data_IF_490749762467
#
_entry.id   IF_490749762467
#
_cell.length_a   1.000
_cell.length_b   1.000
_cell.length_c   1.000
_cell.angle_alpha   90.00
_cell.angle_beta   90.00
_cell.angle_gamma   90.00
#
_symmetry.space_group_name_H-M   'P 1'
#
loop_
_entity.id
_entity.type
_entity.pdbx_description
1 polymer ?
#
# COMPACT_ATOMS: atom_id res chain seq x y z
N UNK A 1 14.61 42.88 8.89
CA UNK A 1 14.49 42.24 7.50
C UNK A 1 14.50 40.79 7.61
N UNK A 2 14.15 39.37 7.55
CA UNK A 2 13.96 38.16 7.97
C UNK A 2 15.01 37.52 7.82
N UNK A 3 16.27 37.79 6.74
CA UNK A 3 17.33 37.20 6.47
C UNK A 3 17.66 37.03 4.88
N UNK A 4 18.39 36.17 4.52
CA UNK A 4 18.58 35.63 2.74
C UNK A 4 19.04 34.82 2.44
N UNK A 5 19.15 33.65 1.86
CA UNK A 5 20.30 32.79 1.52
C UNK A 5 20.79 33.22 0.41
N UNK A 6 22.19 33.98 0.50
CA UNK A 6 23.42 33.92 -0.93
C UNK A 6 23.77 33.16 -1.49
N UNK A 7 23.73 32.70 -2.74
CA UNK A 7 24.50 31.48 -3.58
C UNK A 7 25.68 32.00 -3.83
N UNK A 8 26.96 31.24 -3.75
CA UNK A 8 28.16 32.34 -3.95
C UNK A 8 28.71 31.45 -5.48
N UNK A 9 29.65 32.05 -6.11
CA UNK A 9 30.21 31.98 -7.62
C UNK A 9 30.34 30.05 -7.02
N UNK A 10 30.88 30.38 -6.02
CA UNK A 10 31.23 28.61 -6.24
C UNK A 10 30.41 27.81 -5.29
N UNK A 11 28.96 28.24 -5.61
CA UNK A 11 27.97 27.50 -5.54
C UNK A 11 27.43 27.04 -3.90
N UNK A 12 28.10 27.69 -3.13
CA UNK A 12 28.03 27.57 -1.36
C UNK A 12 26.46 28.63 -1.24
N UNK A 13 26.27 27.80 -0.45
CA UNK A 13 24.73 28.25 0.52
C UNK A 13 25.13 28.70 1.68
N UNK A 14 24.86 30.18 1.40
CA UNK A 14 25.34 30.95 3.00
C UNK A 14 23.60 31.57 3.62
N UNK A 15 23.60 31.59 4.70
CA UNK A 15 22.33 31.78 4.86
C UNK A 15 22.89 33.21 6.28
N UNK A 16 22.30 33.96 5.33
CA UNK A 16 23.01 35.98 5.99
C UNK A 16 21.28 36.07 6.56
N UNK A 17 21.91 36.73 8.43
CA UNK A 17 20.78 36.72 9.00
C UNK A 17 20.52 36.07 10.20
N UNK A 18 20.64 36.64 11.48
CA UNK A 18 20.22 35.61 12.73
C UNK A 18 19.32 34.77 12.78
N UNK A 19 17.86 35.74 12.31
CA UNK A 19 16.30 34.82 11.94
C UNK A 19 16.37 33.72 11.31
N UNK A 20 16.88 33.91 10.00
CA UNK A 20 16.79 32.78 9.12
C UNK A 20 18.35 31.74 9.49
N UNK A 21 18.91 31.90 10.18
CA UNK A 21 19.80 31.16 10.80
C UNK A 21 19.04 29.78 11.73
N UNK A 22 18.58 30.62 12.78
CA UNK A 22 17.42 29.40 13.38
C UNK A 22 16.46 29.00 13.21
N UNK A 23 15.89 29.82 12.04
CA UNK A 23 14.99 28.87 11.32
C UNK A 23 15.50 27.56 10.52
N UNK A 24 16.29 27.73 9.91
CA UNK A 24 17.58 26.85 9.02
C UNK A 24 18.22 25.69 9.93
N UNK A 25 18.31 26.22 10.82
CA UNK A 25 18.87 25.42 12.19
C UNK A 25 17.92 23.81 12.81
N UNK A 26 16.33 24.61 12.40
CA UNK A 26 15.79 23.66 12.32
C UNK A 26 15.00 22.63 11.68
N UNK A 27 15.83 23.23 10.54
CA UNK A 27 15.71 22.23 8.92
C UNK A 27 16.63 21.27 8.99
N UNK A 28 18.05 21.43 9.88
CA UNK A 28 19.28 20.97 9.52
C UNK A 28 19.25 19.10 8.71
N UNK A 29 19.71 19.33 7.95
CA UNK A 29 19.38 17.87 7.09
C UNK A 29 20.52 17.91 5.92
N UNK A 30 20.67 16.23 5.16
CA UNK A 30 20.68 16.61 3.46
C UNK A 30 19.75 16.68 2.87
N UNK A 31 19.95 17.72 1.93
CA UNK A 31 18.60 18.08 0.83
C UNK A 31 19.67 18.01 -0.92
N UNK A 32 18.89 17.15 -1.32
CA UNK A 32 18.74 17.34 -2.77
C UNK A 32 18.28 18.54 -3.27
N UNK A 33 19.01 18.66 -4.28
CA UNK A 33 18.55 20.12 -5.11
C UNK A 33 17.56 19.69 -6.59
N UNK A 34 16.79 19.78 -6.78
CA UNK A 34 15.37 20.11 -7.39
C UNK A 34 15.90 20.55 -8.42
N UNK A 35 15.25 20.60 -9.77
CA UNK A 35 15.48 21.29 -11.03
C UNK A 35 14.85 22.50 -11.11
N UNK A 36 15.60 23.96 -10.73
CA UNK A 36 15.30 25.32 -10.25
C UNK A 36 15.71 26.06 -11.40
N UNK A 37 15.27 27.46 -12.17
CA UNK A 37 15.45 28.12 -12.88
C UNK A 37 15.90 29.45 -12.13
N UNK A 38 16.52 30.43 -12.82
CA UNK A 38 17.22 31.73 -12.54
C UNK A 38 16.33 32.55 -11.43
N UNK A 39 14.87 32.24 -10.94
CA UNK A 39 14.32 33.18 -9.77
C UNK A 39 14.09 32.05 -8.78
N UNK A 40 13.95 31.14 -8.50
CA UNK A 40 13.49 29.97 -7.62
C UNK A 40 14.12 29.05 -7.38
N UNK A 41 14.84 28.66 -6.34
CA UNK A 41 15.73 27.34 -6.06
C UNK A 41 15.14 26.44 -4.95
N UNK A 42 15.11 24.92 -5.47
CA UNK A 42 13.85 24.19 -5.21
C UNK A 42 14.97 23.23 -4.54
N UNK A 43 14.62 22.61 -2.87
CA UNK A 43 14.87 21.36 -2.42
C UNK A 43 14.44 20.81 -1.44
N UNK A 44 14.16 19.82 -1.42
CA UNK A 44 14.02 18.30 -1.15
C UNK A 44 14.70 17.94 0.07
N UNK A 45 14.13 17.91 1.62
CA UNK A 45 14.62 17.26 2.35
C UNK A 45 15.01 15.51 2.21
N UNK A 46 15.79 14.95 2.31
CA UNK A 46 16.21 13.28 2.26
C UNK A 46 16.61 12.50 3.45
N UNK A 47 16.23 11.44 3.47
CA UNK A 47 16.90 10.52 4.92
C UNK A 47 17.95 10.19 5.13
N UNK A 48 18.69 10.32 3.40
CA UNK A 48 20.22 9.18 3.18
C UNK A 48 20.89 10.63 1.85
N UNK A 49 21.88 9.75 1.26
CA UNK A 49 22.07 10.63 0.02
C UNK A 49 21.12 10.07 -1.21
N UNK A 50 20.25 10.52 -1.94
CA UNK A 50 19.37 10.27 -2.77
C UNK A 50 19.79 9.40 -3.71
N UNK A 51 19.55 8.29 -5.04
CA UNK A 51 20.65 8.30 -6.26
C UNK A 51 20.22 8.89 -7.20
N UNK A 52 21.27 9.61 -7.74
CA UNK A 52 21.24 10.91 -8.43
C UNK A 52 20.51 11.22 -9.52
N UNK A 53 19.85 9.71 -10.00
CA UNK A 53 18.81 9.71 -11.52
C UNK A 53 17.40 10.04 -10.46
N UNK A 54 17.13 10.69 -10.28
CA UNK A 54 15.38 10.40 -9.84
C UNK A 54 15.30 11.95 -10.24
N UNK A 55 16.38 13.03 -10.53
CA UNK A 55 15.94 14.57 -10.23
C UNK A 55 16.55 15.13 -11.36
N UNK A 56 16.71 14.27 -12.70
CA UNK A 56 17.71 15.11 -13.92
C UNK A 56 16.77 16.29 -14.17
N UNK A 57 15.19 16.23 -14.02
CA UNK A 57 13.85 17.15 -15.58
C UNK A 57 13.61 17.99 -14.55
N UNK A 58 13.25 19.24 -15.37
CA UNK A 58 12.91 20.59 -14.55
C UNK A 58 11.49 20.52 -14.10
N UNK A 59 11.22 20.69 -12.77
CA UNK A 59 10.11 20.88 -12.43
C UNK A 59 9.48 21.92 -12.83
N UNK A 60 8.06 21.55 -13.44
CA UNK A 60 6.81 22.67 -13.97
C UNK A 60 6.10 23.08 -12.52
N UNK A 61 5.90 21.99 -11.89
CA UNK A 61 4.50 22.11 -11.07
C UNK A 61 4.67 21.62 -10.07
N UNK A 62 4.52 22.18 -8.85
CA UNK A 62 4.68 21.19 -7.45
C UNK A 62 3.37 22.20 -6.54
N UNK A 63 3.58 21.30 -5.52
CA UNK A 63 2.57 21.46 -4.52
C UNK A 63 2.29 20.05 -3.54
N UNK A 64 1.45 20.52 -2.49
CA UNK A 64 1.52 19.34 -1.27
C UNK A 64 -0.25 18.58 -1.64
N UNK A 65 -0.23 17.42 -0.94
CA UNK A 65 -0.86 16.44 -1.04
C UNK A 65 -2.02 16.71 -0.10
N UNK A 66 -2.41 18.35 0.29
CA UNK A 66 -2.92 18.63 1.37
C UNK A 66 -5.02 18.07 1.33
N UNK A 67 -5.26 17.18 1.90
CA UNK A 67 -6.54 16.59 1.80
C UNK A 67 -7.11 16.11 0.61
N UNK A 68 -8.37 15.33 0.92
CA UNK A 68 -9.23 14.46 -0.62
C UNK A 68 -9.67 15.45 -1.67
N UNK A 69 -9.10 14.54 -2.72
CA UNK A 69 -9.38 15.21 -3.94
C UNK A 69 -8.01 16.46 -4.51
N UNK A 70 -6.82 16.28 -3.87
CA UNK A 70 -5.71 17.23 -3.71
C UNK A 70 -4.72 16.64 -5.21
N UNK A 71 -5.02 14.74 -4.83
CA UNK A 71 -4.47 14.32 -6.06
C UNK A 71 -5.17 13.97 -7.72
N UNK A 72 -6.82 14.15 -7.01
CA UNK A 72 -7.02 13.92 -8.30
C UNK A 72 -7.38 15.45 -9.36
N UNK A 73 -6.85 16.39 -8.70
CA UNK A 73 -7.12 17.91 -9.06
C UNK A 73 -5.48 17.49 -9.85
N UNK A 74 -4.73 17.93 -9.03
CA UNK A 74 -3.13 17.55 -10.02
C UNK A 74 -3.22 16.53 -11.24
N UNK A 75 -3.79 15.23 -11.18
CA UNK A 75 -3.73 14.21 -12.14
C UNK A 75 -4.65 14.87 -13.18
N UNK A 76 -5.79 15.22 -12.53
CA UNK A 76 -6.39 15.92 -13.82
C UNK A 76 -6.43 17.51 -14.72
N UNK A 77 -5.56 18.62 -13.61
CA UNK A 77 -4.78 19.19 -14.56
C UNK A 77 -3.74 18.54 -15.87
N UNK A 78 -2.82 17.47 -15.24
CA UNK A 78 -1.95 17.07 -16.24
C UNK A 78 -2.17 16.42 -17.52
N UNK A 79 -3.73 15.63 -17.22
CA UNK A 79 -4.63 14.93 -18.18
C UNK A 79 -5.04 16.38 -19.36
N UNK A 80 -5.93 17.30 -18.42
CA UNK A 80 -7.01 18.50 -19.63
C UNK A 80 -5.90 19.21 -19.96
N UNK A 81 -4.70 19.71 -19.61
CA UNK A 81 -3.28 20.55 -19.80
C UNK A 81 -2.21 19.82 -21.24
N UNK A 82 -2.77 18.47 -21.05
CA UNK A 82 -2.43 17.36 -22.03
C UNK A 82 -0.49 17.57 -21.90
N UNK A 83 -0.05 17.28 -20.72
CA UNK A 83 1.09 17.88 -20.05
C UNK A 83 2.23 15.94 -20.40
N UNK A 84 3.30 16.44 -20.83
CA UNK A 84 3.62 15.32 -20.32
C UNK A 84 5.53 14.87 -19.66
N UNK A 85 5.83 14.16 -19.08
CA UNK A 85 6.09 14.02 -17.87
C UNK A 85 6.10 13.11 -17.09
N UNK A 86 6.59 13.14 -15.58
CA UNK A 86 6.85 12.29 -14.98
C UNK A 86 6.11 13.34 -13.48
N UNK A 87 4.49 12.89 -12.65
CA UNK A 87 4.05 13.19 -11.80
C UNK A 87 4.76 12.46 -10.30
N UNK A 88 5.10 12.83 -9.62
CA UNK A 88 5.89 12.03 -8.65
C UNK A 88 4.71 12.34 -7.21
N UNK A 89 4.67 11.64 -6.60
CA UNK A 89 4.20 11.65 -5.08
C UNK A 89 5.03 11.19 -4.06
N UNK A 90 5.01 11.82 -3.56
CA UNK A 90 5.69 11.59 -1.96
C UNK A 90 4.90 11.97 -0.46
N UNK A 91 4.72 10.67 0.20
CA UNK A 91 4.22 10.43 1.82
C UNK A 91 4.76 10.00 2.16
N UNK A 92 5.99 10.96 3.38
CA UNK A 92 7.20 9.56 4.49
C UNK A 92 8.16 9.09 3.43
N UNK A 93 8.12 7.97 3.62
CA UNK A 93 8.91 7.31 2.92
C UNK A 93 8.52 6.57 1.33
N UNK A 94 7.16 6.85 1.35
CA UNK A 94 6.29 6.12 -0.21
C UNK A 94 6.35 7.00 -0.95
N UNK A 95 7.06 6.62 -2.43
CA UNK A 95 7.27 6.94 -3.48
C UNK A 95 6.60 6.68 -4.68
N UNK A 96 5.82 7.71 -5.13
CA UNK A 96 4.81 6.57 -6.39
C UNK A 96 5.38 7.53 -7.70
N UNK A 97 5.39 7.55 -8.90
CA UNK A 97 5.06 8.20 -10.06
C UNK A 97 4.30 7.72 -10.87
N UNK A 98 3.80 8.26 -11.59
CA UNK A 98 2.73 8.38 -12.85
C UNK A 98 3.32 9.56 -14.21
N UNK A 99 3.88 8.16 -14.95
CA UNK A 99 4.36 8.88 -16.88
C UNK A 99 3.36 9.19 -17.53
N UNK A 100 3.28 10.53 -17.44
CA UNK A 100 2.26 10.92 -19.12
C UNK A 100 2.94 11.11 -20.45
N UNK A 101 2.27 11.07 -21.17
CA UNK A 101 2.62 11.42 -22.34
C UNK A 101 1.27 12.02 -22.85
N UNK A 102 1.30 12.86 -23.57
CA UNK A 102 -0.09 13.80 -24.39
C UNK A 102 -1.53 13.34 -23.26
N UNK A 103 -1.10 13.71 -21.70
CA UNK A 103 -2.46 13.75 -20.68
C UNK A 103 -2.98 12.24 -20.72
N UNK A 104 -2.31 11.48 -20.81
CA UNK A 104 -2.43 9.61 -21.25
C UNK A 104 -1.49 8.93 -19.90
N UNK A 105 -1.83 7.98 -19.25
CA UNK A 105 -0.96 7.52 -18.30
C UNK A 105 -0.09 6.39 -19.37
N UNK A 106 0.89 6.43 -19.29
CA UNK A 106 2.07 5.41 -19.73
C UNK A 106 2.44 4.23 -19.05
N UNK A 107 2.80 4.74 -18.08
CA UNK A 107 3.52 4.07 -17.11
C UNK A 107 3.21 4.30 -15.45
N UNK A 108 2.92 3.95 -14.47
CA UNK A 108 3.41 3.83 -13.14
C UNK A 108 4.79 3.41 -12.16
N UNK A 109 4.91 3.71 -11.16
CA UNK A 109 6.32 3.00 -10.45
C UNK A 109 5.74 3.67 -9.00
N UNK A 110 6.64 2.67 -8.07
CA UNK A 110 6.91 2.55 -7.07
C UNK A 110 7.37 1.82 -6.22
N UNK A 111 7.74 2.46 -5.31
CA UNK A 111 9.03 2.22 -3.94
C UNK A 111 8.58 0.86 -3.45
N UNK A 112 6.90 0.80 -3.05
CA UNK A 112 6.79 -0.25 -2.12
C UNK A 112 6.61 -1.38 -2.81
N UNK A 113 6.66 -3.05 -1.90
CA UNK A 113 6.80 -3.64 -2.21
C UNK A 113 5.82 -4.52 -2.83
N UNK A 114 4.22 -3.99 -2.28
CA UNK A 114 3.36 -4.23 -2.47
C UNK A 114 2.81 -4.30 -4.11
N UNK A 115 3.22 -3.15 -4.39
CA UNK A 115 3.07 -2.62 -5.77
C UNK A 115 3.96 -3.05 -6.86
N UNK A 116 5.17 -4.09 -6.49
CA UNK A 116 5.45 -5.01 -8.11
C UNK A 116 4.63 -5.56 -8.77
N UNK A 117 5.22 -6.10 -9.92
CA UNK A 117 4.62 -6.92 -11.02
C UNK A 117 4.89 -8.53 -10.42
N UNK A 118 5.70 -8.80 -9.77
CA UNK A 118 5.72 -9.48 -8.74
C UNK A 118 4.71 -9.94 -8.03
N UNK A 119 4.14 -9.11 -7.56
CA UNK A 119 3.12 -9.15 -6.19
C UNK A 119 2.24 -9.15 -7.18
N UNK A 120 1.45 -8.48 -8.28
CA UNK A 120 0.68 -8.51 -9.17
C UNK A 120 0.06 -9.56 -9.82
N UNK A 121 1.08 -10.20 -10.03
CA UNK A 121 1.22 -11.82 -10.50
C UNK A 121 0.71 -13.06 -9.65
N UNK A 122 1.05 -12.58 -8.89
CA UNK A 122 0.81 -13.47 -7.66
C UNK A 122 -0.66 -13.60 -7.10
N UNK A 123 -1.08 -12.10 -7.09
CA UNK A 123 -2.52 -11.59 -6.14
C UNK A 123 -3.49 -11.86 -7.43
N UNK A 124 -3.19 -11.70 -8.55
CA UNK A 124 -4.12 -12.45 -9.60
C UNK A 124 -4.05 -13.65 -10.11
N UNK A 125 -3.33 -14.52 -9.21
CA UNK A 125 -3.25 -15.73 -9.71
C UNK A 125 -2.71 -16.52 -10.61
N UNK A 126 -1.68 -15.35 -11.36
CA UNK A 126 -0.90 -15.88 -12.47
C UNK A 126 0.11 -16.73 -12.65
N UNK A 127 1.38 -16.57 -11.17
CA UNK A 127 2.14 -17.31 -11.14
C UNK A 127 2.13 -17.59 -9.10
N UNK A 128 2.42 -18.65 -9.23
CA UNK A 128 2.43 -19.25 -7.48
C UNK A 128 3.86 -18.41 -6.96
N UNK A 129 3.68 -18.62 -5.70
CA UNK A 129 4.73 -17.48 -5.24
C UNK A 129 6.17 -17.73 -4.72
N UNK A 130 6.63 -19.29 -5.04
CA UNK A 130 7.80 -19.92 -5.29
C UNK A 130 8.24 -19.88 -6.64
N UNK A 131 7.49 -19.43 -7.48
CA UNK A 131 7.91 -19.52 -8.54
C UNK A 131 8.98 -18.03 -8.94
N UNK A 132 7.78 -17.05 -8.78
CA UNK A 132 8.22 -15.56 -8.68
C UNK A 132 9.27 -15.67 -7.48
N UNK A 133 9.75 -15.53 -6.48
CA UNK A 133 10.50 -15.41 -5.49
C UNK A 133 11.98 -16.19 -6.24
N UNK A 134 11.94 -17.21 -7.16
CA UNK A 134 12.84 -17.90 -7.50
C UNK A 134 13.50 -16.94 -8.80
N UNK A 135 12.52 -16.31 -9.27
CA UNK A 135 12.53 -15.64 -10.63
C UNK A 135 13.16 -14.45 -10.33
N UNK A 136 12.56 -13.61 -9.06
CA UNK A 136 12.74 -12.71 -8.63
C UNK A 136 14.34 -11.82 -7.85
N UNK A 137 14.68 -13.30 -7.16
CA UNK A 137 16.39 -13.56 -6.51
C UNK A 137 17.30 -13.78 -7.82
N UNK A 138 17.05 -14.54 -8.81
CA UNK A 138 17.74 -14.48 -10.28
C UNK A 138 18.11 -13.11 -10.71
N UNK A 139 16.71 -12.78 -11.20
CA UNK A 139 16.44 -10.99 -11.36
C UNK A 139 17.67 -10.31 -11.41
N UNK A 140 17.58 -9.85 -9.50
CA UNK A 140 18.39 -9.45 -8.83
C UNK A 140 19.82 -9.25 -9.29
N UNK A 141 20.40 -11.02 -8.91
CA UNK A 141 21.82 -11.29 -9.88
C UNK A 141 22.35 -10.56 -11.09
N UNK A 142 21.51 -10.86 -11.71
CA UNK A 142 21.57 -10.60 -13.53
C UNK A 142 21.50 -9.49 -13.84
N UNK A 143 20.23 -8.22 -12.91
CA UNK A 143 20.00 -6.91 -13.16
C UNK A 143 19.19 -7.05 -14.21
N UNK A 144 18.37 -7.61 -14.62
CA UNK A 144 16.98 -7.55 -15.94
C UNK A 144 15.79 -7.67 -15.36
N UNK A 145 15.06 -7.15 -15.88
CA UNK A 145 13.22 -7.08 -15.49
C UNK A 145 12.61 -8.37 -15.14
N UNK A 146 12.12 -8.33 -13.97
CA UNK A 146 11.36 -9.70 -14.28
C UNK A 146 10.46 -10.34 -14.93
N UNK A 147 9.67 -9.28 -15.53
CA UNK A 147 8.81 -9.23 -16.81
C UNK A 147 9.27 -10.32 -18.15
N UNK A 148 10.77 -9.53 -18.60
CA UNK A 148 11.59 -10.20 -19.79
C UNK A 148 11.84 -11.23 -19.19
N UNK A 149 12.11 -11.36 -18.08
CA UNK A 149 12.79 -12.81 -17.57
C UNK A 149 11.82 -13.94 -17.95
N UNK A 150 10.74 -13.88 -17.23
CA UNK A 150 9.10 -14.38 -17.23
C UNK A 150 9.20 -14.77 -19.05
N UNK A 151 8.97 -14.00 -19.24
CA UNK A 151 8.82 -14.30 -20.91
C UNK A 151 9.81 -15.32 -21.57
N UNK A 152 10.68 -14.90 -21.37
CA UNK A 152 12.34 -16.04 -21.86
C UNK A 152 12.14 -17.02 -21.69
N UNK A 153 11.63 -17.48 -20.33
CA UNK A 153 11.71 -19.27 -19.89
C UNK A 153 9.94 -19.53 -20.41
N UNK A 154 9.10 -18.36 -20.84
CA UNK A 154 7.98 -19.12 -21.36
C UNK A 154 6.93 -19.36 -19.86
N UNK A 155 7.29 -18.43 -18.97
CA UNK A 155 6.57 -18.98 -17.75
C UNK A 155 5.00 -18.10 -17.99
N UNK A 156 4.92 -16.79 -18.54
CA UNK A 156 3.96 -15.82 -18.90
C UNK A 156 3.90 -15.51 -20.55
N UNK A 157 2.62 -15.57 -21.13
CA UNK A 157 2.95 -14.78 -22.44
C UNK A 157 3.23 -13.63 -22.68
N UNK A 158 3.42 -12.93 -23.64
CA UNK A 158 3.14 -11.53 -24.07
C UNK A 158 2.33 -10.37 -23.91
N UNK A 159 0.82 -11.80 -23.60
CA UNK A 159 -0.57 -11.31 -23.63
C UNK A 159 -0.43 -10.71 -22.24
N UNK A 160 -0.51 -11.78 -21.04
CA UNK A 160 -0.25 -12.01 -19.83
C UNK A 160 0.79 -10.77 -19.27
N UNK A 161 1.85 -10.49 -20.37
CA UNK A 161 2.56 -9.34 -19.34
C UNK A 161 1.51 -8.23 -19.55
N UNK A 162 1.38 -7.90 -20.53
CA UNK A 162 1.01 -6.79 -21.19
C UNK A 162 -0.40 -6.47 -19.94
N UNK A 163 -1.44 -7.56 -19.61
CA UNK A 163 -2.31 -7.67 -18.94
C UNK A 163 -2.15 -7.14 -17.13
N UNK A 164 -0.83 -7.95 -17.38
CA UNK A 164 -0.41 -7.80 -15.32
C UNK A 164 -0.02 -6.37 -14.99
N UNK A 165 1.39 -5.75 -16.40
CA UNK A 165 1.75 -4.28 -16.24
C UNK A 165 0.50 -3.42 -16.05
N UNK A 166 -0.62 -3.88 -17.27
CA UNK A 166 -1.71 -2.85 -16.79
C UNK A 166 -2.37 -3.02 -15.63
N UNK A 167 -2.35 -3.72 -15.19
CA UNK A 167 -2.77 -3.84 -13.52
C UNK A 167 -2.45 -3.81 -12.64
N UNK A 168 -1.28 -3.53 -12.88
CA UNK A 168 0.12 -2.91 -11.87
C UNK A 168 -0.18 -1.23 -11.67
N UNK A 169 -0.39 -0.71 -13.28
CA UNK A 169 -0.24 0.92 -13.36
C UNK A 169 -1.50 1.03 -12.95
N UNK A 170 -2.92 0.24 -12.73
CA UNK A 170 -4.05 0.60 -12.55
C UNK A 170 -4.08 0.58 -10.58
N UNK A 171 -3.53 0.07 -10.24
CA UNK A 171 -3.16 -0.20 -9.08
C UNK A 171 -2.60 0.76 -8.18
N UNK A 172 -1.25 1.34 -8.76
CA UNK A 172 -0.55 1.94 -8.54
C UNK A 172 -1.77 3.77 -8.52
N UNK A 173 -2.04 3.80 -9.18
CA UNK A 173 -2.70 4.83 -9.55
C UNK A 173 -3.84 4.74 -8.10
N UNK A 174 -4.78 4.16 -8.57
CA UNK A 174 -5.95 3.99 -7.43
C UNK A 174 -5.08 4.08 -5.64
N UNK A 175 -3.71 3.53 -6.12
CA UNK A 175 -3.00 3.54 -4.38
C UNK A 175 -2.72 5.24 -3.97
N UNK A 176 -2.40 5.71 -5.18
CA UNK A 176 -2.23 7.39 -5.32
C UNK A 176 -3.41 8.30 -4.72
N UNK A 177 -4.38 8.01 -5.29
CA UNK A 177 -5.99 8.58 -4.90
C UNK A 177 -6.10 8.41 -3.25
N UNK A 178 -5.95 7.44 -2.43
CA UNK A 178 -5.80 7.21 -1.17
C UNK A 178 -5.07 7.52 -0.18
N UNK A 179 -3.87 8.56 -0.99
CA UNK A 179 -2.83 9.10 -0.15
C UNK A 179 -3.48 10.52 0.20
N UNK A 180 -3.14 10.90 1.79
CA UNK A 180 -4.60 12.13 2.28
C UNK A 180 -3.53 13.14 2.72
N UNK A 181 -2.15 12.84 2.27
CA UNK A 181 -1.27 13.90 3.10
C UNK A 181 0.30 13.51 2.02
N UNK A 182 1.32 14.18 1.64
CA UNK A 182 2.20 14.63 1.37
C UNK A 182 2.36 15.79 0.32
N UNK A 183 3.77 15.55 -0.41
CA UNK A 183 4.07 16.08 -1.68
C UNK A 183 4.36 15.71 -3.16
N UNK A 184 3.40 16.35 -3.95
CA UNK A 184 3.63 16.31 -5.52
C UNK A 184 4.53 17.06 -6.58
N UNK A 185 5.28 16.62 -7.30
CA UNK A 185 6.30 17.16 -8.31
C UNK A 185 5.89 16.40 -9.59
N UNK A 186 5.36 17.41 -10.56
CA UNK A 186 5.42 17.30 -12.19
C UNK A 186 6.91 18.06 -12.46
N UNK A 187 7.71 16.84 -13.46
CA UNK A 187 8.72 16.88 -13.75
C UNK A 187 8.38 16.62 -15.32
N UNK A 188 9.05 17.78 -16.55
CA UNK A 188 8.84 17.45 -18.09
C UNK A 188 10.20 16.91 -18.24
N UNK A 189 9.59 16.00 -18.89
CA UNK A 189 10.77 15.01 -19.57
C UNK A 189 11.24 15.59 -21.35
N UNK A 190 12.35 16.80 -21.70
CA UNK A 190 12.31 16.75 -23.10
C UNK A 190 12.59 15.56 -24.26
N UNK A 191 12.97 14.47 -23.62
CA UNK A 191 13.10 13.32 -24.48
C UNK A 191 12.58 12.62 -24.18
N UNK A 192 10.96 12.20 -25.08
CA UNK A 192 9.97 11.31 -24.98
C UNK A 192 10.13 10.18 -23.61
N UNK A 193 8.73 10.89 -22.44
CA UNK A 193 9.32 10.53 -20.92
C UNK A 193 9.10 9.14 -21.05
N UNK A 194 9.61 7.85 -21.61
CA UNK A 194 9.13 7.00 -21.42
C UNK A 194 8.12 6.23 -21.06
N UNK A 195 7.88 4.85 -21.06
CA UNK A 195 6.77 4.26 -20.88
C UNK A 195 6.66 3.43 -21.86
N UNK A 196 6.07 1.99 -20.97
CA UNK A 196 5.45 0.79 -22.34
C UNK A 196 4.82 1.14 -23.37
N UNK A 197 4.16 0.29 -24.03
CA UNK A 197 3.00 0.45 -24.97
C UNK A 197 1.78 0.63 -24.73
N UNK A 198 1.58 0.94 -23.13
CA UNK A 198 0.37 1.30 -23.16
C UNK A 198 -0.09 2.49 -22.73
N UNK A 199 -1.28 3.05 -22.68
CA UNK A 199 -1.77 4.15 -23.07
C UNK A 199 -3.30 4.12 -22.37
N UNK A 200 -3.40 4.83 -21.20
CA UNK A 200 -4.47 4.85 -20.34
C UNK A 200 -5.35 6.16 -20.37
N UNK A 201 -5.94 6.18 -20.15
CA UNK A 201 -6.88 7.75 -20.19
C UNK A 201 -7.21 7.73 -19.09
N UNK A 202 -6.03 8.70 -18.31
CA UNK A 202 -5.85 9.15 -17.07
C UNK A 202 -7.33 9.72 -16.63
N UNK A 203 -8.32 10.19 -17.02
CA UNK A 203 -9.62 10.53 -16.60
C UNK A 203 -10.93 9.48 -16.23
N UNK A 204 -10.58 8.32 -17.54
CA UNK A 204 -11.19 7.08 -17.02
C UNK A 204 -10.72 6.60 -15.60
N UNK A 205 -9.62 6.66 -15.31
CA UNK A 205 -8.64 6.32 -14.37
C UNK A 205 -9.51 6.89 -13.45
N UNK A 206 -9.43 7.69 -12.93
CA UNK A 206 -10.02 8.83 -11.91
C UNK A 206 -11.41 8.69 -11.59
N UNK A 207 -12.12 8.55 -12.45
CA UNK A 207 -13.63 8.03 -12.20
C UNK A 207 -13.99 6.65 -11.51
N UNK A 208 -13.43 5.68 -12.50
CA UNK A 208 -13.08 4.49 -11.87
C UNK A 208 -12.22 4.27 -10.57
N UNK A 209 -11.66 4.75 -9.94
CA UNK A 209 -11.11 5.39 -9.09
C UNK A 209 -11.57 5.39 -7.35
N UNK A 210 -11.83 6.85 -8.01
CA UNK A 210 -13.05 7.39 -7.01
C UNK A 210 -14.12 6.21 -7.12
N UNK A 211 -14.83 5.98 -8.00
CA UNK A 211 -16.00 5.13 -7.83
C UNK A 211 -15.83 3.75 -7.11
N UNK A 212 -14.36 3.32 -7.12
CA UNK A 212 -14.02 1.77 -6.14
C UNK A 212 -13.94 1.87 -4.73
N UNK A 213 -13.12 3.72 -4.60
CA UNK A 213 -12.61 3.93 -3.17
C UNK A 213 -14.25 4.17 -2.50
N UNK A 214 -15.27 4.97 -2.76
CA UNK A 214 -16.60 4.79 -2.71
C UNK A 214 -17.12 3.60 -1.82
N UNK A 215 -16.95 2.71 -3.37
CA UNK A 215 -17.68 1.00 -3.18
C UNK A 215 -16.83 0.62 -2.43
N UNK A 216 -15.40 0.38 -2.31
CA UNK A 216 -14.76 -0.47 -1.24
C UNK A 216 -14.47 0.39 0.31
N UNK A 217 -14.91 1.80 0.55
CA UNK A 217 -15.76 1.92 1.68
C UNK A 217 -16.55 0.95 2.63
N UNK A 218 -18.06 1.13 1.94
CA UNK A 218 -19.00 0.87 2.08
C UNK A 218 -18.95 -0.79 2.05
N UNK A 219 -18.05 -1.56 1.11
CA UNK A 219 -17.90 -3.00 1.19
C UNK A 219 -17.25 -3.78 2.63
N UNK A 220 -15.96 -2.60 3.09
CA UNK A 220 -15.61 -2.90 4.56
C UNK A 220 -16.23 -2.75 5.75
N UNK A 221 -17.29 -2.03 5.39
CA UNK A 221 -18.22 -1.69 6.90
C UNK A 221 -19.23 -3.29 7.19
N UNK A 222 -18.96 -4.34 5.63
CA UNK A 222 -20.00 -5.28 6.21
C UNK A 222 -18.92 -6.61 5.93
N UNK A 223 -18.07 -6.29 5.32
CA UNK A 223 -16.75 -7.59 5.30
C UNK A 223 -15.41 -6.87 5.47
N UNK A 224 -15.41 -6.94 7.32
CA UNK A 224 -14.07 -6.52 7.59
C UNK A 224 -12.85 -7.52 7.19
N UNK A 225 -11.86 -7.20 7.63
CA UNK A 225 -10.96 -8.00 6.31
C UNK A 225 -10.21 -8.50 7.22
N UNK A 226 -10.25 -8.41 8.82
CA UNK A 226 -9.36 -8.56 9.95
C UNK A 226 -9.91 -10.19 10.57
N UNK A 227 -9.00 -11.29 10.24
CA UNK A 227 -9.64 -12.40 10.95
C UNK A 227 -10.81 -13.12 10.80
N UNK A 228 -11.33 -12.67 9.61
CA UNK A 228 -12.61 -13.46 9.24
C UNK A 228 -12.50 -14.21 7.99
N UNK A 229 -13.26 -15.33 8.08
CA UNK A 229 -13.42 -16.59 7.09
C UNK A 229 -14.94 -16.42 6.78
N UNK A 230 -15.07 -16.03 4.99
CA UNK A 230 -15.80 -16.84 4.67
C UNK A 230 -16.05 -18.04 4.03
N UNK A 231 -17.77 -18.34 4.04
CA UNK A 231 -18.05 -19.55 3.85
C UNK A 231 -19.43 -19.64 3.15
N UNK A 232 -19.36 -20.35 2.21
CA UNK A 232 -20.90 -20.83 1.04
C UNK A 232 -22.02 -21.59 2.31
N UNK A 233 -22.90 -20.74 2.08
CA UNK A 233 -24.16 -21.58 3.03
C UNK A 233 -24.51 -22.90 2.07
N UNK A 234 -24.76 -24.02 3.10
CA UNK A 234 -25.41 -25.44 2.27
C UNK A 234 -26.55 -24.94 1.66
N UNK A 235 -27.35 -24.19 2.30
CA UNK A 235 -28.84 -23.84 1.53
C UNK A 235 -29.33 -22.70 0.90
N UNK A 236 -27.83 -21.89 0.15
CA UNK A 236 -27.67 -20.88 -0.69
C UNK A 236 -28.43 -21.16 -2.19
N UNK A 237 -29.68 -20.67 -2.55
CA UNK A 237 -30.00 -20.51 -3.75
C UNK A 237 -29.31 -20.05 -5.05
N UNK A 238 -28.43 -21.05 -5.68
CA UNK A 238 -27.92 -20.37 -7.11
C UNK A 238 -28.49 -20.69 -8.55
N UNK A 239 -29.71 -20.46 -8.38
CA UNK A 239 -30.38 -20.65 -9.48
C UNK A 239 -30.03 -18.80 -10.17
N UNK A 240 -30.25 -18.29 -9.82
CA UNK A 240 -30.24 -16.15 -10.58
C UNK A 240 -28.26 -16.06 -10.46
N UNK A 241 -27.70 -16.78 -9.90
CA UNK A 241 -26.49 -16.30 -9.89
C UNK A 241 -25.53 -16.45 -11.03
N UNK A 242 -24.49 -15.47 -11.91
CA UNK A 242 -23.60 -14.97 -13.20
C UNK A 242 -22.55 -16.15 -12.87
N UNK A 243 -21.96 -16.32 -13.79
CA UNK A 243 -20.85 -17.15 -13.80
C UNK A 243 -19.95 -17.02 -12.54
N UNK A 244 -19.18 -15.79 -12.47
CA UNK A 244 -18.19 -15.00 -11.35
C UNK A 244 -18.85 -15.55 -10.12
N UNK A 245 -20.17 -15.09 -9.75
CA UNK A 245 -20.29 -15.62 -8.42
C UNK A 245 -20.78 -16.94 -8.47
N UNK A 246 -21.14 -17.80 -9.08
CA UNK A 246 -20.79 -19.21 -8.74
C UNK A 246 -19.27 -19.69 -8.81
N UNK A 247 -18.56 -19.35 -9.83
CA UNK A 247 -17.08 -19.36 -9.31
C UNK A 247 -16.33 -19.10 -7.75
N UNK A 248 -16.87 -17.47 -7.13
CA UNK A 248 -16.60 -17.51 -5.85
C UNK A 248 -17.55 -18.53 -5.22
N UNK A 249 -18.68 -18.50 -5.24
CA UNK A 249 -19.25 -19.47 -4.47
C UNK A 249 -18.33 -21.12 -4.30
N UNK A 250 -17.98 -21.56 -5.11
CA UNK A 250 -17.75 -22.79 -5.28
C UNK A 250 -15.96 -22.74 -4.67
N UNK A 251 -15.20 -21.34 -4.49
CA UNK A 251 -14.31 -21.32 -4.09
C UNK A 251 -14.39 -21.31 -2.53
N UNK A 252 -15.46 -20.78 -2.02
CA UNK A 252 -15.98 -20.91 -0.36
C UNK A 252 -16.71 -22.29 0.17
N UNK A 253 -16.47 -23.39 -0.45
CA UNK A 253 -17.40 -24.76 -0.12
C UNK A 253 -16.10 -24.61 1.44
N UNK A 254 -15.13 -24.13 1.71
CA UNK A 254 -14.28 -24.31 2.61
C UNK A 254 -14.57 -22.64 3.40
N UNK A 255 -13.78 -22.08 4.90
CA UNK A 255 -13.65 -21.03 5.14
C UNK A 255 -12.56 -20.64 4.55
N UNK A 256 -12.52 -19.45 3.75
CA UNK A 256 -11.24 -18.69 3.16
C UNK A 256 -11.34 -17.54 3.65
N UNK A 257 -10.30 -16.71 3.33
CA UNK A 257 -10.02 -15.51 3.16
C UNK A 257 -10.53 -14.66 1.99
N UNK A 258 -10.83 -13.64 2.51
CA UNK A 258 -10.68 -12.22 1.20
C UNK A 258 -9.54 -12.80 -0.01
N UNK A 259 -8.60 -12.76 0.50
CA UNK A 259 -7.23 -12.96 0.08
C UNK A 259 -6.98 -14.44 -0.93
N UNK A 260 -7.86 -15.68 -0.57
CA UNK A 260 -7.44 -17.01 -0.63
C UNK A 260 -8.69 -17.11 -2.04
N UNK A 261 -9.44 -16.33 -1.73
CA UNK A 261 -10.50 -16.24 -3.01
C UNK A 261 -10.30 -15.46 -3.81
N UNK A 262 -9.86 -14.30 -3.88
CA UNK A 262 -9.55 -13.09 -5.23
C UNK A 262 -8.28 -14.17 -5.70
N UNK A 263 -7.60 -14.64 -4.76
CA UNK A 263 -6.09 -15.73 -5.37
C UNK A 263 -6.78 -17.06 -6.49
N UNK A 264 -7.41 -17.43 -5.73
CA UNK A 264 -8.25 -18.25 -7.12
C UNK A 264 -9.15 -18.27 -7.80
N UNK A 265 -9.85 -17.04 -7.85
CA UNK A 265 -10.52 -16.74 -8.86
C UNK A 265 -10.15 -15.79 -10.01
N UNK A 266 -8.63 -15.24 -10.16
CA UNK A 266 -7.93 -14.42 -10.33
C UNK A 266 -8.82 -12.92 -10.83
N UNK A 267 -9.56 -12.42 -9.77
CA UNK A 267 -11.22 -11.40 -10.22
C UNK A 267 -9.49 -9.93 -9.37
N UNK A 268 -8.62 -10.76 -8.69
CA UNK A 268 -8.09 -9.18 -8.27
C UNK A 268 -8.91 -8.78 -6.74
N UNK A 269 -8.74 -7.85 -5.75
CA UNK A 269 -9.09 -7.77 -4.80
C UNK A 269 -10.56 -7.05 -4.75
N UNK A 270 -10.60 -5.52 -5.53
CA UNK A 270 -11.69 -5.08 -5.41
C UNK A 270 -12.82 -5.74 -6.27
N UNK A 271 -12.54 -6.91 -7.48
CA UNK A 271 -14.16 -7.41 -7.94
C UNK A 271 -14.12 -8.36 -7.23
N UNK A 272 -13.38 -9.14 -6.08
CA UNK A 272 -13.71 -9.91 -5.55
C UNK A 272 -14.33 -9.76 -4.48
N UNK A 273 -14.25 -8.98 -3.80
CA UNK A 273 -14.87 -8.30 -2.64
C UNK A 273 -16.52 -7.99 -3.07
N UNK A 274 -16.27 -7.11 -3.96
CA UNK A 274 -17.88 -6.90 -4.63
C UNK A 274 -18.27 -8.16 -5.19
N UNK A 275 -18.11 -8.92 -5.27
CA UNK A 275 -18.83 -10.02 -5.51
C UNK A 275 -19.22 -10.47 -3.99
N UNK A 276 -18.34 -11.41 -3.35
CA UNK A 276 -18.36 -11.68 -2.03
C UNK A 276 -19.80 -10.56 -1.24
N UNK A 277 -19.69 -9.50 -1.45
CA UNK A 277 -20.58 -8.05 -0.36
C UNK A 277 -21.97 -8.87 -1.38
N UNK A 278 -22.04 -8.89 -2.44
CA UNK A 278 -23.06 -9.27 -3.66
C UNK A 278 -24.15 -11.14 -2.91
N UNK A 279 -22.92 -11.60 -2.55
CA UNK A 279 -23.51 -12.90 -2.06
C UNK A 279 -23.76 -12.87 -0.55
N UNK A 280 -22.47 -12.47 0.03
CA UNK A 280 -23.59 -11.88 1.35
C UNK A 280 -24.66 -11.35 1.46
N UNK A 281 -24.88 -9.59 0.84
CA UNK A 281 -26.23 -9.21 0.84
C UNK A 281 -27.20 -10.45 0.43
N UNK A 282 -27.63 -11.27 -0.19
CA UNK A 282 -28.53 -12.14 -1.00
C UNK A 282 -28.40 -13.59 -0.04
N UNK A 283 -27.47 -13.56 1.08
CA UNK A 283 -27.79 -14.95 1.99
C UNK A 283 -27.48 -16.13 1.56
N UNK A 284 -26.20 -15.90 0.46
CA UNK A 284 -25.22 -17.11 -0.16
C UNK A 284 -23.88 -17.56 0.74
N UNK A 285 -24.12 -16.41 1.65
CA UNK A 285 -22.49 -16.70 2.18
C UNK A 285 -22.87 -16.27 3.44
N UNK A 286 -21.50 -16.76 4.50
CA UNK A 286 -21.49 -15.73 6.05
C UNK A 286 -20.27 -15.91 6.30
N UNK A 287 -20.10 -15.33 7.47
CA UNK A 287 -18.80 -14.64 8.09
C UNK A 287 -18.78 -15.77 9.38
N UNK A 288 -17.53 -16.30 9.00
CA UNK A 288 -17.32 -17.23 9.95
C UNK A 288 -15.76 -16.54 10.65
N UNK A 289 -16.39 -16.31 12.26
CA UNK A 289 -15.17 -15.82 13.05
C UNK A 289 -13.90 -16.34 12.88
N UNK A 290 -12.26 -16.56 12.87
CA UNK A 290 -11.47 -17.63 12.94
C UNK A 290 -11.41 -17.99 14.34
N UNK A 291 -11.83 -19.20 15.04
CA UNK A 291 -11.47 -19.98 16.22
C UNK A 291 -10.20 -20.10 15.89
N UNK A 292 -9.42 -19.29 16.86
CA UNK A 292 -7.90 -19.29 17.28
C UNK A 292 -8.60 -20.32 18.33
N UNK A 293 -8.66 -21.83 17.69
CA UNK A 293 -8.02 -22.65 19.29
C UNK A 293 -6.42 -22.83 19.20
N UNK A 294 -6.18 -22.30 20.17
CA UNK A 294 -4.65 -22.30 21.24
C UNK A 294 -4.51 -23.58 19.98
N UNK A 295 -3.19 -23.07 19.73
CA UNK A 295 -2.46 -24.44 19.17
C UNK A 295 -2.43 -25.75 19.90
N UNK A 296 -2.99 -26.60 19.56
CA UNK A 296 -2.81 -27.94 20.19
C UNK A 296 -1.58 -28.18 20.36
N UNK A 297 -0.94 -28.34 21.88
CA UNK A 297 0.08 -28.41 22.24
C UNK A 297 0.75 -29.46 21.85
N UNK A 298 1.24 -29.15 20.97
CA UNK A 298 2.17 -30.49 20.68
C UNK A 298 3.43 -30.70 21.96
N UNK A 299 2.84 -31.53 22.80
CA UNK A 299 3.72 -32.06 23.85
C UNK A 299 5.33 -32.06 23.37
N UNK A 300 6.23 -31.05 23.50
CA UNK A 300 7.48 -31.09 23.20
C UNK A 300 8.15 -31.71 24.53
N UNK A 301 8.30 -32.55 24.21
CA UNK A 301 9.21 -33.03 25.54
C UNK A 301 10.52 -31.83 25.73
N UNK A 302 10.63 -32.23 27.33
CA UNK A 302 11.50 -30.81 27.93
C UNK A 302 13.10 -31.29 27.54
N UNK A 303 13.38 -30.20 27.31
CA UNK A 303 14.94 -30.32 27.56
C UNK A 303 14.79 -28.57 27.84
N UNK A 304 15.22 -29.23 29.55
CA UNK A 304 15.47 -28.24 30.52
C UNK A 304 17.02 -27.30 30.39
N UNK A 305 16.80 -26.42 30.24
CA UNK A 305 18.01 -25.48 30.76
C UNK A 305 17.03 -23.92 30.87
N UNK A 306 16.81 -23.84 32.55
CA UNK A 306 16.48 -22.52 32.87
C UNK A 306 16.48 -21.40 32.31
N UNK A 307 15.50 -20.72 31.74
CA UNK A 307 15.69 -19.08 32.01
C UNK A 307 15.03 -18.89 33.01
N UNK A 308 15.04 -17.47 33.47
CA UNK A 308 14.26 -16.99 34.82
C UNK A 308 12.74 -16.52 34.23
N UNK A 309 12.69 -16.01 32.98
CA UNK A 309 11.72 -15.25 32.26
C UNK A 309 10.81 -16.90 32.38
N UNK A 310 11.17 -18.31 32.36
CA UNK A 310 9.70 -19.12 32.32
C UNK A 310 8.98 -18.98 33.68
N UNK A 311 9.72 -18.81 34.40
CA UNK A 311 9.22 -18.39 36.56
C UNK A 311 8.18 -17.55 36.21
N UNK A 312 8.97 -16.49 35.78
CA UNK A 312 8.33 -15.28 35.53
C UNK A 312 6.79 -15.31 35.00
N UNK A 313 7.01 -15.53 33.76
CA UNK A 313 5.28 -15.65 33.18
C UNK A 313 4.62 -16.46 33.84
N UNK A 314 5.23 -17.73 34.11
CA UNK A 314 3.87 -18.57 35.18
C UNK A 314 4.09 -18.32 36.10
N UNK A 315 4.69 -17.90 37.20
CA UNK A 315 4.01 -16.75 38.67
C UNK A 315 3.07 -15.81 37.94
N UNK A 316 3.15 -14.64 37.30
CA UNK A 316 2.36 -13.99 36.72
C UNK A 316 1.03 -14.22 36.27
N UNK A 317 1.23 -15.09 35.27
CA UNK A 317 -0.13 -16.03 35.14
C UNK A 317 -1.05 -16.95 36.13
N UNK A 318 -0.34 -17.40 37.14
CA UNK A 318 -1.01 -17.83 38.70
C UNK A 318 -1.66 -16.88 39.30
N UNK A 319 -0.70 -15.60 39.50
CA UNK A 319 -1.25 -14.81 40.23
C UNK A 319 -2.78 -13.71 39.63
N UNK A 320 -2.47 -13.79 38.49
CA UNK A 320 -3.31 -13.17 37.52
C UNK A 320 -4.53 -14.09 37.61
N UNK A 321 -4.20 -15.40 37.30
CA UNK A 321 -5.70 -16.21 37.59
C UNK A 321 -6.62 -16.12 39.34
N UNK A 322 -5.25 -16.35 40.14
CA UNK A 322 -5.93 -15.99 41.44
C UNK A 322 -6.45 -14.81 41.91
N UNK A 323 -5.66 -13.99 41.40
CA UNK A 323 -6.82 -12.30 41.74
C UNK A 323 -7.97 -12.47 40.73
N UNK A 324 -8.26 -12.67 39.47
CA UNK A 324 -9.37 -12.79 39.23
C UNK A 324 -10.50 -13.68 39.57
N UNK A 325 -10.18 -15.05 39.84
CA UNK A 325 -11.05 -15.82 40.45
C UNK A 325 -11.24 -15.40 42.57
N UNK A 326 -10.57 -14.23 42.89
CA UNK A 326 -11.05 -13.80 44.32
C UNK A 326 -11.55 -12.54 44.23
N UNK A 327 -11.25 -12.01 42.72
CA UNK A 327 -12.65 -10.51 42.68
C UNK A 327 -14.24 -11.00 42.34
N UNK A 328 -14.19 -12.22 41.10
CA UNK A 328 -15.30 -13.04 40.86
C UNK A 328 -15.78 -13.53 41.94
N UNK A 329 -15.29 -13.84 43.17
CA UNK A 329 -16.55 -13.80 44.38
C UNK A 329 -16.41 -13.04 45.24
N UNK A 330 -15.93 -11.96 44.88
CA UNK A 330 -16.32 -10.74 45.85
C UNK A 330 -16.86 -9.27 45.46
N UNK A 331 -17.07 -9.69 44.08
CA UNK A 331 -18.08 -8.58 43.31
C UNK A 331 -17.93 -7.45 42.88
N UNK A 332 -16.42 -7.13 43.10
CA UNK A 332 -16.02 -5.87 42.60
C UNK A 332 -15.23 -5.91 41.05
N UNK A 333 -15.74 -6.07 40.31
CA UNK A 333 -15.86 -5.81 39.14
C UNK A 333 -15.27 -4.51 38.52
N UNK A 334 -15.99 -3.87 38.89
CA UNK A 334 -16.17 -2.02 38.48
C UNK A 334 -14.81 -1.71 39.01
N UNK A 335 -14.09 -1.79 40.14
CA UNK A 335 -13.18 -1.07 40.53
C UNK A 335 -11.51 -1.37 40.19
N UNK A 336 -11.78 -2.90 39.60
CA UNK A 336 -10.93 -3.75 38.47
C UNK A 336 -10.55 -2.72 36.95
N UNK A 337 -11.70 -2.76 36.51
CA UNK A 337 -11.71 -1.91 34.71
C UNK A 337 -11.49 -0.72 34.93
N UNK A 338 -12.08 0.01 36.43
CA UNK A 338 -11.26 1.76 36.52
C UNK A 338 -9.83 1.65 36.94
N UNK A 339 -9.53 0.77 37.38
CA UNK A 339 -8.07 0.48 37.47
C UNK A 339 -6.87 0.38 36.39
N UNK A 340 -7.52 -0.95 35.86
CA UNK A 340 -7.01 -0.87 34.15
C UNK A 340 -7.30 -0.13 33.52
N UNK A 341 -8.50 0.81 33.21
CA UNK A 341 -8.35 2.20 32.38
C UNK A 341 -7.37 3.42 32.66
N UNK A 342 -7.19 3.48 34.15
CA UNK A 342 -6.41 4.68 34.77
C UNK A 342 -4.69 3.89 34.30
N UNK A 343 -4.24 2.32 34.44
CA UNK A 343 -2.96 2.27 34.47
C UNK A 343 -2.79 1.95 32.61
N UNK A 344 -3.83 2.27 31.79
CA UNK A 344 -3.66 2.15 29.87
C UNK A 344 -3.69 3.40 29.78
N UNK A 345 -3.92 4.86 30.44
CA UNK A 345 -3.78 6.07 30.26
C UNK A 345 -2.53 6.87 30.97
N UNK A 346 -2.18 6.12 31.76
CA UNK A 346 -0.53 6.60 32.36
C UNK A 346 0.64 6.24 31.26
N UNK A 347 0.53 5.16 30.64
CA UNK A 347 1.15 4.11 29.34
C UNK A 347 0.85 4.00 28.05
N UNK A 348 0.07 4.43 27.47
CA UNK A 348 -0.52 4.78 26.08
C UNK A 348 0.07 5.90 25.65
#
# INVERSE_FOLDING_TARGET
MKGYVQVDEAGRMIAVGAALRQELAQLAGVYTHLPSDSALLHFQRVGGTPPMEELRHPVVLQGDVAGFGSTVDVINFVHSSQQSGNLLFVQGDTRKTLTFKDGQVRNATSNRPEDRLGEILYRYGALPRDVLDRAAEECRRIRRPLGNHLLDRGQITQADLYLNVRRQVEEIFYSILLMKDGDFYLTRNPKDPGGGPLSLNAQSLLMEGLRRMDEMAYFRERIPEDGMRLVARADADVGDLGARERLVLRMLQKPRTVEQVSRACRYGDFETMKILFHLKQSGHIELVAEHTEPPAAESLEEDRVGSETGTMVDTFNTVFERIYTAIARHGQQQALQKGLETFLQFYG
#
